data_IF_328336988046
#
_entry.id   IF_328336988046
#
_cell.length_a   1.000
_cell.length_b   1.000
_cell.length_c   1.000
_cell.angle_alpha   90.00
_cell.angle_beta   90.00
_cell.angle_gamma   90.00
#
_symmetry.space_group_name_H-M   'P 1'
#
loop_
_entity.id
_entity.type
_entity.pdbx_description
1 polymer ?
#
# COMPACT_ATOMS: atom_id res chain seq x y z
N UNK A 1 -30.66 10.82 -22.33
CA UNK A 1 -29.52 10.81 -23.06
C UNK A 1 -28.50 11.88 -22.78
N UNK A 2 -27.63 11.49 -21.92
CA UNK A 2 -26.51 12.37 -22.11
C UNK A 2 -25.80 13.32 -23.09
N UNK A 3 -25.36 14.47 -23.45
CA UNK A 3 -24.64 14.53 -24.39
C UNK A 3 -23.10 14.08 -24.66
N UNK A 4 -22.85 13.22 -25.87
CA UNK A 4 -21.33 12.99 -25.55
C UNK A 4 -20.66 14.70 -25.15
N UNK A 5 -19.09 14.01 -24.31
CA UNK A 5 -18.85 15.35 -24.12
C UNK A 5 -17.85 15.91 -25.30
N UNK A 6 -17.98 17.68 -25.45
CA UNK A 6 -17.58 18.30 -26.83
C UNK A 6 -16.32 18.07 -27.12
N UNK A 7 -15.15 17.56 -26.11
CA UNK A 7 -13.88 17.96 -26.21
C UNK A 7 -13.16 16.64 -26.32
N UNK A 8 -13.53 15.40 -26.40
CA UNK A 8 -12.71 13.92 -26.66
C UNK A 8 -11.98 13.96 -25.67
N UNK A 9 -13.00 14.39 -24.56
CA UNK A 9 -12.12 14.17 -22.98
C UNK A 9 -13.04 13.25 -22.33
N UNK A 10 -12.82 12.08 -22.40
CA UNK A 10 -13.42 11.00 -21.75
C UNK A 10 -13.39 11.17 -20.22
N UNK A 11 -14.24 10.90 -19.55
CA UNK A 11 -13.88 11.26 -18.05
C UNK A 11 -13.27 10.20 -17.67
N UNK A 12 -13.66 9.11 -17.97
CA UNK A 12 -12.96 7.48 -17.41
C UNK A 12 -12.47 6.44 -18.67
N UNK A 13 -11.29 6.79 -18.62
CA UNK A 13 -10.33 5.61 -19.76
C UNK A 13 -10.04 4.06 -18.56
N UNK A 14 -10.34 3.14 -19.32
CA UNK A 14 -9.93 1.78 -18.84
C UNK A 14 -9.36 1.37 -20.06
N UNK A 15 -7.86 0.74 -19.43
CA UNK A 15 -6.51 0.17 -20.09
C UNK A 15 -6.63 -1.02 -20.15
N UNK A 16 -6.83 -1.60 -20.86
CA UNK A 16 -6.71 -3.19 -20.94
C UNK A 16 -8.31 -3.46 -21.61
N UNK A 17 -8.80 -4.66 -22.31
CA UNK A 17 -10.05 -5.52 -22.82
C UNK A 17 -10.13 -6.74 -22.26
N UNK A 18 -9.19 -6.99 -21.23
CA UNK A 18 -9.26 -8.43 -20.75
C UNK A 18 -10.06 -8.27 -19.76
N UNK A 19 -9.80 -9.57 -19.37
CA UNK A 19 -11.39 -9.83 -18.12
C UNK A 19 -11.21 -8.82 -16.70
N UNK A 20 -10.22 -8.56 -16.49
CA UNK A 20 -10.16 -7.58 -15.99
C UNK A 20 -11.13 -6.01 -16.42
N UNK A 21 -10.54 -5.61 -17.19
CA UNK A 21 -11.52 -4.36 -18.08
C UNK A 21 -12.50 -4.40 -18.37
N UNK A 22 -12.90 -5.79 -18.61
CA UNK A 22 -14.56 -5.64 -19.08
C UNK A 22 -15.33 -5.92 -17.97
N UNK A 23 -14.70 -6.66 -16.90
CA UNK A 23 -15.43 -6.89 -15.83
C UNK A 23 -15.69 -5.42 -14.81
N UNK A 24 -14.44 -5.10 -14.99
CA UNK A 24 -14.51 -3.57 -14.24
C UNK A 24 -15.57 -2.48 -15.30
N UNK A 25 -15.65 -2.84 -16.68
CA UNK A 25 -16.78 -2.03 -16.91
C UNK A 25 -18.26 -2.13 -17.14
N UNK A 26 -18.21 -3.58 -16.91
CA UNK A 26 -19.75 -4.59 -16.68
C UNK A 26 -19.78 -3.65 -15.06
N UNK A 27 -19.40 -3.58 -14.21
CA UNK A 27 -19.20 -3.23 -12.70
C UNK A 27 -20.13 -1.35 -12.90
N UNK A 28 -19.00 -0.87 -13.75
CA UNK A 28 -19.41 0.58 -13.98
C UNK A 28 -21.03 0.68 -14.44
N UNK A 29 -21.27 0.21 -15.69
CA UNK A 29 -22.76 0.27 -16.18
C UNK A 29 -23.55 -0.71 -15.52
N UNK A 30 -22.84 -1.15 -14.37
CA UNK A 30 -24.21 -1.99 -13.34
C UNK A 30 -24.22 -1.07 -12.24
N UNK A 31 -23.68 0.14 -12.02
CA UNK A 31 -23.77 1.40 -10.79
C UNK A 31 -24.05 2.63 -11.55
N UNK A 32 -24.38 2.42 -12.95
CA UNK A 32 -25.38 3.60 -13.67
C UNK A 32 -23.62 4.60 -14.24
N UNK A 33 -22.61 4.52 -13.95
CA UNK A 33 -21.64 5.27 -14.86
C UNK A 33 -21.42 5.02 -16.52
N UNK A 34 -21.63 5.74 -17.28
CA UNK A 34 -21.99 5.48 -18.41
C UNK A 34 -21.09 6.17 -19.41
N UNK A 35 -20.22 7.27 -18.50
CA UNK A 35 -19.24 7.98 -19.46
C UNK A 35 -17.71 7.05 -19.41
N UNK A 36 -17.27 6.77 -19.98
CA UNK A 36 -15.99 5.88 -20.47
C UNK A 36 -15.77 5.08 -21.75
N UNK A 37 -14.75 4.94 -22.00
CA UNK A 37 -14.18 3.93 -22.98
C UNK A 37 -13.01 2.94 -22.32
N UNK A 38 -13.13 1.79 -23.13
CA UNK A 38 -12.10 0.81 -23.46
C UNK A 38 -10.57 0.67 -24.51
N UNK A 39 -9.89 1.07 -24.15
CA UNK A 39 -8.33 0.94 -24.79
C UNK A 39 -8.09 -0.36 -24.73
N UNK A 40 -7.36 -1.03 -25.71
CA UNK A 40 -6.89 -2.27 -25.97
C UNK A 40 -5.53 -2.56 -27.04
N UNK A 41 -5.40 -2.80 -26.86
CA UNK A 41 -3.57 -3.04 -27.75
C UNK A 41 -4.48 -4.28 -28.84
N UNK A 42 -5.02 -4.94 -28.54
CA UNK A 42 -4.96 -6.26 -29.14
C UNK A 42 -5.76 -5.66 -30.95
N UNK A 43 -5.53 -6.27 -31.59
CA UNK A 43 -6.25 -6.00 -32.91
C UNK A 43 -7.56 -6.97 -33.54
N UNK A 44 -8.05 -7.20 -32.01
CA UNK A 44 -9.21 -8.06 -32.39
C UNK A 44 -9.82 -8.48 -31.08
N UNK A 45 -11.27 -8.34 -30.66
CA UNK A 45 -11.54 -8.88 -29.53
C UNK A 45 -11.70 -10.59 -29.26
N UNK A 46 -10.66 -10.78 -28.16
CA UNK A 46 -10.76 -12.24 -28.23
C UNK A 46 -12.01 -12.64 -27.74
N UNK A 47 -13.00 -12.13 -27.04
CA UNK A 47 -13.98 -12.97 -26.57
C UNK A 47 -15.87 -12.39 -26.57
N UNK A 48 -16.59 -13.14 -26.69
CA UNK A 48 -18.41 -12.24 -26.56
C UNK A 48 -18.20 -11.14 -25.81
N UNK A 49 -17.91 -10.42 -25.96
CA UNK A 49 -18.31 -8.79 -25.21
C UNK A 49 -19.89 -8.77 -25.33
N UNK A 50 -19.63 -8.46 -24.09
CA UNK A 50 -21.34 -7.29 -23.70
C UNK A 50 -21.70 -6.55 -25.24
N UNK A 51 -22.86 -6.48 -25.96
CA UNK A 51 -23.18 -5.41 -26.76
C UNK A 51 -22.98 -3.87 -26.42
N UNK A 52 -23.12 -3.60 -25.44
CA UNK A 52 -22.82 -2.48 -24.33
C UNK A 52 -21.42 -1.80 -23.95
N UNK A 53 -20.65 -3.03 -23.81
CA UNK A 53 -19.42 -2.86 -23.62
C UNK A 53 -18.25 -2.81 -24.97
N UNK A 54 -18.69 -3.43 -26.48
CA UNK A 54 -18.21 -3.60 -27.23
C UNK A 54 -18.40 -2.21 -28.30
N UNK A 55 -19.82 -1.27 -27.44
CA UNK A 55 -19.68 0.10 -28.35
C UNK A 55 -18.95 1.31 -27.64
N UNK A 56 -18.16 1.24 -26.81
CA UNK A 56 -17.11 1.28 -25.56
C UNK A 56 -15.77 1.12 -26.13
N UNK A 57 -15.43 -0.41 -26.85
CA UNK A 57 -13.88 -0.74 -27.08
C UNK A 57 -13.11 -0.10 -28.11
N UNK A 58 -12.19 0.12 -28.01
CA UNK A 58 -11.32 0.83 -28.94
C UNK A 58 -10.38 -0.07 -28.72
N UNK A 59 -9.67 -0.84 -29.91
CA UNK A 59 -8.67 -1.67 -30.43
C UNK A 59 -7.43 -1.20 -31.06
N UNK A 60 -6.71 -2.01 -30.94
CA UNK A 60 -5.57 -1.32 -31.77
C UNK A 60 -4.49 0.01 -30.70
N UNK A 61 -5.30 0.55 -29.63
CA UNK A 61 -4.87 1.06 -28.92
C UNK A 61 -3.91 0.54 -28.02
N UNK A 62 -2.28 1.15 -28.29
CA UNK A 62 -1.61 0.35 -27.15
C UNK A 62 -0.94 1.68 -26.63
N UNK A 63 -1.36 2.18 -24.92
CA UNK A 63 -0.93 2.72 -24.71
C UNK A 63 0.13 2.87 -23.84
N UNK A 64 1.46 3.65 -24.17
CA UNK A 64 3.19 3.68 -23.67
C UNK A 64 3.33 4.23 -23.25
N UNK A 65 2.42 5.55 -22.95
CA UNK A 65 2.75 6.74 -21.76
C UNK A 65 1.27 7.18 -21.31
N UNK A 66 1.76 7.16 -19.82
CA UNK A 66 0.30 8.07 -19.62
C UNK A 66 0.95 9.34 -18.30
N UNK A 67 0.66 10.80 -18.41
CA UNK A 67 1.00 11.62 -17.86
C UNK A 67 0.04 12.56 -17.35
N UNK A 68 0.12 12.72 -15.89
CA UNK A 68 -0.82 13.82 -15.17
C UNK A 68 -0.23 15.04 -15.06
N UNK A 69 -1.75 16.32 -15.45
CA UNK A 69 -1.81 17.28 -15.19
C UNK A 69 -1.99 17.85 -14.05
N UNK A 70 -1.00 18.26 -12.77
CA UNK A 70 -2.17 19.36 -11.78
C UNK A 70 -2.61 20.26 -11.75
N UNK A 71 -2.15 20.86 -13.12
CA UNK A 71 -3.53 22.10 -13.57
C UNK A 71 -4.87 21.53 -13.45
N UNK A 72 -5.27 20.73 -14.45
CA UNK A 72 -6.71 20.25 -14.99
C UNK A 72 -6.82 18.97 -14.30
N UNK A 73 -6.17 18.68 -13.51
CA UNK A 73 -6.44 17.16 -12.63
C UNK A 73 -6.97 16.24 -14.16
N UNK A 74 -6.14 16.30 -14.72
CA UNK A 74 -6.62 15.27 -15.72
C UNK A 74 -5.17 14.71 -16.32
N UNK A 75 -5.22 13.00 -17.01
CA UNK A 75 -4.26 12.37 -17.71
C UNK A 75 -4.14 12.55 -18.96
N UNK A 76 -3.13 12.54 -19.73
CA UNK A 76 -2.57 12.46 -21.10
C UNK A 76 -2.19 11.18 -20.70
N UNK A 77 -2.76 10.29 -21.74
CA UNK A 77 -2.70 8.77 -22.73
C UNK A 77 -1.97 9.11 -23.58
N UNK A 78 -0.68 8.74 -24.20
CA UNK A 78 0.14 8.12 -25.72
C UNK A 78 -0.21 7.14 -25.89
N UNK A 79 -0.34 6.41 -27.18
CA UNK A 79 -0.41 5.25 -28.07
C UNK A 79 0.56 5.15 -28.14
N UNK A 80 0.92 4.02 -28.95
CA UNK A 80 2.51 3.75 -29.79
C UNK A 80 2.17 4.33 -30.75
N UNK A 81 0.86 4.48 -31.74
CA UNK A 81 1.24 5.31 -32.70
C UNK A 81 0.68 6.51 -32.49
N UNK A 82 1.04 7.39 -31.74
CA UNK A 82 1.01 8.30 -31.64
C UNK A 82 -0.12 9.57 -31.25
N UNK A 83 -1.25 8.33 -30.89
CA UNK A 83 -2.28 9.10 -30.83
C UNK A 83 -3.09 9.40 -29.47
N UNK A 84 -3.19 10.43 -29.05
CA UNK A 84 -3.42 11.32 -27.41
C UNK A 84 -4.72 11.42 -26.99
N UNK A 85 -4.78 10.39 -25.46
CA UNK A 85 -6.13 10.45 -25.39
C UNK A 85 -5.96 11.27 -23.89
N UNK A 86 -7.49 12.04 -23.78
CA UNK A 86 -7.13 12.62 -22.20
C UNK A 86 -8.68 11.93 -21.49
N UNK A 87 -8.10 11.80 -20.28
CA UNK A 87 -8.93 11.39 -18.87
C UNK A 87 -8.82 11.78 -17.75
N UNK A 88 -10.38 12.42 -17.02
CA UNK A 88 -10.40 12.67 -15.70
C UNK A 88 -9.43 11.22 -15.25
N UNK A 89 -10.12 10.08 -14.96
CA UNK A 89 -9.92 8.72 -14.62
C UNK A 89 -8.79 8.24 -15.36
N UNK A 90 -8.51 7.45 -14.83
CA UNK A 90 -7.40 6.11 -15.69
C UNK A 90 -7.87 4.59 -14.72
N UNK A 91 -8.18 3.46 -15.46
CA UNK A 91 -8.12 2.21 -14.66
C UNK A 91 -7.21 1.56 -15.39
N UNK A 92 -6.16 1.02 -15.12
CA UNK A 92 -5.19 0.28 -15.56
C UNK A 92 -5.67 -1.23 -15.17
N UNK A 93 -6.22 -1.74 -16.03
CA UNK A 93 -6.66 -3.34 -16.35
C UNK A 93 -5.94 -4.46 -17.45
N UNK A 94 -4.74 -3.56 -18.03
CA UNK A 94 -4.58 -4.54 -18.51
C UNK A 94 -2.68 -5.25 -17.66
N UNK A 95 -1.54 -5.57 -18.08
CA UNK A 95 -0.30 -6.48 -17.88
C UNK A 95 0.20 -4.71 -17.55
N UNK A 96 0.49 -4.79 -15.98
CA UNK A 96 0.93 -3.46 -14.87
C UNK A 96 2.15 -3.43 -15.57
N UNK A 97 2.67 -2.13 -15.79
CA UNK A 97 4.02 -1.92 -16.24
C UNK A 97 5.27 -1.91 -14.86
N UNK A 98 5.01 -2.90 -14.21
CA UNK A 98 5.39 -3.39 -12.89
C UNK A 98 5.10 -4.83 -12.84
N UNK A 99 6.06 -6.02 -12.64
CA UNK A 99 6.19 -7.38 -12.31
C UNK A 99 5.66 -7.61 -11.07
N UNK A 100 5.80 -9.26 -10.66
CA UNK A 100 6.05 -9.32 -9.28
C UNK A 100 7.61 -9.51 -9.28
N UNK A 101 7.82 -9.46 -7.93
CA UNK A 101 9.29 -9.38 -7.75
C UNK A 101 9.31 -10.74 -7.21
N UNK A 102 10.45 -11.96 -7.80
CA UNK A 102 10.44 -12.87 -7.04
C UNK A 102 12.12 -12.20 -6.75
N UNK A 103 12.49 -12.53 -5.35
CA UNK A 103 14.05 -11.95 -4.61
C UNK A 103 15.13 -12.78 -5.33
N UNK A 104 16.35 -12.55 -5.38
CA UNK A 104 16.98 -13.52 -5.89
C UNK A 104 17.98 -14.29 -4.21
N UNK A 105 17.37 -15.06 -4.14
CA UNK A 105 17.79 -16.12 -3.01
C UNK A 105 19.01 -16.51 -3.47
N UNK A 106 20.14 -17.38 -3.03
CA UNK A 106 21.00 -18.22 -3.05
C UNK A 106 19.79 -19.70 -3.31
N UNK A 107 20.52 -20.72 -4.01
CA UNK A 107 19.76 -21.90 -4.17
C UNK A 107 18.35 -21.82 -4.68
N UNK A 108 17.86 -20.53 -4.67
CA UNK A 108 16.57 -20.84 -5.50
C UNK A 108 16.34 -22.10 -6.70
N UNK A 109 16.77 -22.15 -7.52
CA UNK A 109 16.90 -22.97 -8.94
C UNK A 109 17.12 -24.46 -8.10
N UNK A 110 17.99 -24.38 -7.35
CA UNK A 110 17.93 -25.91 -7.01
C UNK A 110 16.24 -26.43 -5.96
N UNK A 111 15.52 -25.92 -5.68
CA UNK A 111 14.37 -26.15 -4.53
C UNK A 111 13.46 -27.17 -5.98
N UNK A 112 13.21 -28.46 -5.01
CA UNK A 112 12.52 -29.13 -5.82
C UNK A 112 11.10 -29.36 -5.65
N UNK A 113 10.59 -28.68 -5.01
CA UNK A 113 9.07 -28.29 -4.45
C UNK A 113 8.69 -27.22 -5.47
N UNK A 114 7.36 -26.77 -5.47
CA UNK A 114 6.53 -25.71 -5.95
C UNK A 114 6.78 -24.32 -5.82
N UNK A 115 7.04 -23.52 -6.79
CA UNK A 115 6.93 -21.97 -6.30
C UNK A 115 6.53 -21.13 -7.65
N UNK A 116 5.60 -19.81 -6.74
CA UNK A 116 4.69 -19.04 -7.73
C UNK A 116 4.76 -17.60 -6.87
N UNK A 117 4.75 -16.87 -7.69
CA UNK A 117 4.34 -15.43 -6.79
C UNK A 117 2.88 -15.36 -6.97
N UNK A 118 2.14 -14.90 -5.25
CA UNK A 118 1.34 -14.61 -5.09
C UNK A 118 0.26 -13.93 -6.29
N UNK A 119 0.49 -12.82 -6.63
CA UNK A 119 0.48 -12.19 -7.82
C UNK A 119 -0.04 -12.77 -9.12
N UNK A 120 0.68 -14.18 -9.21
CA UNK A 120 0.26 -14.94 -9.98
C UNK A 120 0.36 -16.24 -10.01
N UNK A 121 -1.01 -16.48 -9.50
CA UNK A 121 -1.86 -17.63 -8.70
C UNK A 121 -1.55 -19.26 -9.51
N UNK A 122 -1.06 -20.19 -8.93
CA UNK A 122 -1.13 -20.97 -9.96
C UNK A 122 -2.65 -21.96 -9.73
N UNK A 123 -3.13 -22.21 -10.69
CA UNK A 123 -4.46 -22.48 -10.68
C UNK A 123 -4.66 -24.02 -10.52
N UNK A 124 -3.45 -24.49 -10.44
CA UNK A 124 -3.63 -26.24 -10.67
C UNK A 124 -2.78 -26.68 -9.22
N UNK A 125 -2.64 -25.51 -7.79
CA UNK A 125 -1.73 -25.68 -6.51
C UNK A 125 -2.91 -25.79 -5.75
N UNK A 126 -3.43 -27.04 -5.70
CA UNK A 126 -4.22 -27.66 -4.03
C UNK A 126 -3.01 -27.71 -2.77
N UNK A 127 -3.65 -26.67 -1.60
CA UNK A 127 -3.02 -26.58 -0.85
C UNK A 127 -3.01 -27.77 0.11
N UNK A 128 -3.66 -28.94 0.19
CA UNK A 128 -3.70 -30.12 0.91
C UNK A 128 -2.46 -30.70 1.21
N UNK A 129 -2.60 -31.37 2.06
CA UNK A 129 -1.24 -31.74 2.43
C UNK A 129 0.27 -31.37 2.19
N UNK A 130 0.36 -30.27 1.73
CA UNK A 130 1.80 -29.78 1.83
C UNK A 130 2.38 -28.67 2.75
N UNK A 131 3.97 -28.83 2.71
CA UNK A 131 3.88 -27.79 3.69
C UNK A 131 4.78 -26.54 2.81
N UNK A 132 3.89 -25.34 3.17
CA UNK A 132 3.91 -24.32 2.82
C UNK A 132 4.62 -23.47 2.85
N UNK A 133 5.80 -22.42 2.59
CA UNK A 133 6.40 -21.59 2.85
C UNK A 133 5.78 -20.43 2.20
N UNK A 134 5.34 -18.94 2.79
CA UNK A 134 5.23 -17.78 2.52
C UNK A 134 6.03 -16.79 2.74
N UNK A 135 6.68 -16.47 1.60
CA UNK A 135 8.09 -15.55 1.82
C UNK A 135 7.45 -13.91 1.24
N UNK A 136 7.45 -12.85 2.11
CA UNK A 136 6.99 -11.90 1.96
C UNK A 136 4.91 -11.48 2.37
N UNK A 137 4.46 -10.87 2.75
CA UNK A 137 2.96 -10.96 3.43
C UNK A 137 2.59 -9.36 2.35
N UNK A 138 2.82 -9.29 1.07
CA UNK A 138 2.31 -8.49 0.24
C UNK A 138 0.80 -8.79 0.09
N UNK A 139 -0.23 -7.38 0.24
CA UNK A 139 -1.57 -7.56 -0.04
C UNK A 139 -1.77 -8.85 -0.96
N UNK A 140 -1.42 -9.08 -1.60
CA UNK A 140 -2.10 -10.58 -2.70
C UNK A 140 -1.71 -11.36 -1.75
N UNK A 141 -0.11 -11.93 -0.98
CA UNK A 141 -0.09 -13.67 0.07
C UNK A 141 -1.29 -13.53 0.88
N UNK A 142 -1.37 -11.84 1.29
CA UNK A 142 -2.54 -12.13 2.67
C UNK A 142 -3.84 -12.38 2.71
N UNK A 143 -4.24 -11.96 0.94
CA UNK A 143 -5.51 -12.56 0.79
C UNK A 143 -5.55 -14.23 0.66
N UNK A 144 -4.60 -14.95 -0.03
CA UNK A 144 -4.81 -16.36 0.16
C UNK A 144 -4.13 -16.92 1.67
N UNK A 145 -3.88 -16.06 2.57
CA UNK A 145 -3.26 -16.99 3.85
C UNK A 145 -4.22 -17.53 4.70
N UNK A 146 -5.38 -16.77 4.82
CA UNK A 146 -6.36 -17.34 5.62
C UNK A 146 -6.82 -19.33 4.92
N UNK A 147 -7.09 -19.46 3.66
CA UNK A 147 -7.28 -20.20 2.62
C UNK A 147 -6.19 -21.67 2.96
N UNK A 148 -5.26 -21.04 2.68
CA UNK A 148 -4.10 -21.96 3.27
C UNK A 148 -3.94 -22.38 4.49
N UNK A 149 -3.85 -21.51 5.37
CA UNK A 149 -3.69 -21.83 6.67
C UNK A 149 -4.92 -23.11 7.53
N UNK A 150 -6.07 -22.87 6.31
CA UNK A 150 -7.10 -24.01 6.84
C UNK A 150 -7.14 -24.99 5.61
N UNK A 151 -6.14 -25.01 5.24
CA UNK A 151 -6.05 -26.48 3.91
C UNK A 151 -4.40 -27.21 4.34
N UNK A 152 -3.79 -25.99 4.25
CA UNK A 152 -2.51 -26.90 4.23
C UNK A 152 -2.03 -27.46 4.94
N UNK A 153 -1.33 -28.60 5.13
CA UNK A 153 -0.73 -29.66 6.48
C UNK A 153 0.47 -28.20 7.62
N UNK A 154 0.77 -27.53 6.58
CA UNK A 154 1.34 -26.13 7.47
C UNK A 154 1.72 -25.05 6.58
N UNK A 155 1.81 -24.22 7.43
CA UNK A 155 2.32 -22.46 6.59
C UNK A 155 3.00 -21.91 7.25
N UNK A 156 4.44 -21.34 6.59
CA UNK A 156 5.42 -20.75 7.32
C UNK A 156 5.52 -19.83 6.83
N UNK A 157 5.22 -18.86 7.62
CA UNK A 157 5.73 -17.03 6.92
C UNK A 157 7.11 -16.54 7.12
N UNK A 158 7.70 -16.28 6.33
CA UNK A 158 8.80 -15.57 6.18
C UNK A 158 8.66 -14.22 6.27
N UNK A 159 8.83 -13.30 7.47
CA UNK A 159 8.18 -12.28 6.87
C UNK A 159 9.73 -10.97 6.61
N UNK A 160 10.00 -11.03 5.30
CA UNK A 160 10.94 -10.30 4.41
C UNK A 160 11.02 -8.86 5.26
N UNK A 161 12.01 -8.75 6.00
CA UNK A 161 11.83 -7.53 6.76
C UNK A 161 12.25 -5.90 5.75
N UNK A 162 11.37 -4.96 4.98
CA UNK A 162 10.63 -4.72 6.73
C UNK A 162 9.14 -4.92 6.90
N UNK A 163 8.86 -6.06 6.68
CA UNK A 163 7.28 -5.98 6.86
C UNK A 163 6.62 -7.44 7.80
N UNK A 164 6.16 -6.86 8.54
CA UNK A 164 4.99 -7.98 9.66
C UNK A 164 4.21 -8.07 9.35
N UNK A 165 3.47 -8.95 10.07
CA UNK A 165 1.79 -10.11 9.84
C UNK A 165 0.74 -9.43 10.45
N UNK A 166 -0.59 -9.58 9.71
CA UNK A 166 -1.93 -9.34 10.10
C UNK A 166 -2.27 -10.67 9.43
N UNK A 167 -3.24 -11.40 10.14
CA UNK A 167 -4.33 -11.98 10.27
C UNK A 167 -5.75 -11.40 9.74
N UNK A 168 -6.23 -11.86 8.94
CA UNK A 168 -7.71 -11.54 8.04
C UNK A 168 -8.50 -11.10 9.31
N UNK A 169 -9.17 -9.59 9.65
CA UNK A 169 -10.76 -9.77 10.53
C UNK A 169 -11.68 -10.36 10.15
N UNK A 170 -12.17 -11.49 10.97
CA UNK A 170 -13.33 -12.28 10.94
C UNK A 170 -14.42 -11.28 10.01
N UNK A 171 -15.27 -11.85 9.41
CA UNK A 171 -16.28 -11.53 8.60
C UNK A 171 -17.48 -10.65 9.93
N UNK A 172 -17.86 -9.65 9.39
CA UNK A 172 -19.03 -8.96 10.44
C UNK A 172 -20.11 -9.60 11.12
N UNK A 173 -19.60 -10.05 12.39
CA UNK A 173 -20.41 -10.64 13.19
C UNK A 173 -21.22 -9.66 13.34
N UNK A 174 -22.36 -9.87 13.24
CA UNK A 174 -23.63 -9.12 13.12
C UNK A 174 -24.23 -8.98 14.84
N UNK A 175 -25.12 -7.71 14.95
CA UNK A 175 -25.50 -7.56 16.20
C UNK A 175 -26.31 -9.07 16.88
N UNK A 176 -26.43 -9.55 16.43
CA UNK A 176 -27.53 -10.71 16.80
C UNK A 176 -26.73 -11.77 17.40
N UNK A 177 -25.41 -12.10 16.78
CA UNK A 177 -24.22 -13.24 16.54
C UNK A 177 -23.36 -12.46 18.22
N UNK A 178 -23.69 -11.20 18.46
CA UNK A 178 -22.44 -10.74 19.42
C UNK A 178 -23.66 -10.77 20.46
N UNK A 179 -24.88 -10.53 20.52
CA UNK A 179 -25.65 -10.17 21.04
C UNK A 179 -26.33 -12.45 21.94
N UNK A 180 -25.97 -13.10 21.27
CA UNK A 180 -26.03 -14.76 21.24
C UNK A 180 -25.11 -14.95 22.60
N UNK A 181 -23.78 -14.52 22.06
CA UNK A 181 -22.91 -14.49 22.48
C UNK A 181 -22.42 -14.37 24.05
N UNK A 182 -23.67 -13.12 24.09
CA UNK A 182 -23.16 -12.58 25.96
C UNK A 182 -24.52 -13.35 26.66
N UNK A 183 -25.47 -13.95 26.03
CA UNK A 183 -26.74 -14.50 26.85
C UNK A 183 -26.36 -15.91 27.05
N UNK A 184 -25.76 -17.27 26.36
CA UNK A 184 -25.99 -18.54 26.76
C UNK A 184 -24.50 -18.72 26.76
N UNK A 185 -23.98 -19.36 27.90
CA UNK A 185 -23.06 -19.78 28.74
C UNK A 185 -23.26 -21.37 27.82
N UNK A 186 -21.86 -21.36 27.25
CA UNK A 186 -21.52 -23.14 26.16
C UNK A 186 -22.26 -22.79 25.13
N UNK A 187 -22.82 -21.83 24.43
CA UNK A 187 -23.30 -21.64 22.60
C UNK A 187 -22.04 -22.21 21.90
N UNK A 188 -22.03 -23.29 20.90
CA UNK A 188 -20.94 -23.99 20.76
C UNK A 188 -20.45 -23.03 19.23
N UNK A 189 -18.90 -22.27 19.89
CA UNK A 189 -18.47 -22.08 18.76
C UNK A 189 -18.22 -22.75 17.24
N UNK A 190 -18.60 -23.21 16.50
CA UNK A 190 -17.72 -23.98 15.49
C UNK A 190 -16.23 -22.99 15.19
N UNK A 191 -15.66 -23.50 16.28
CA UNK A 191 -14.36 -23.17 16.00
C UNK A 191 -13.56 -24.08 14.74
N UNK A 192 -13.55 -23.44 13.57
CA UNK A 192 -13.04 -24.16 12.66
C UNK A 192 -11.53 -23.77 13.26
N UNK A 193 -10.82 -25.00 13.73
CA UNK A 193 -9.94 -25.37 14.37
C UNK A 193 -8.65 -24.63 13.12
N UNK A 194 -8.46 -23.02 13.11
CA UNK A 194 -7.60 -22.32 12.37
C UNK A 194 -6.43 -22.68 12.88
N UNK A 195 -5.53 -23.23 12.25
CA UNK A 195 -3.81 -23.54 12.27
C UNK A 195 -3.68 -21.90 12.27
N UNK A 196 -2.76 -21.75 13.05
CA UNK A 196 -2.14 -20.35 12.93
C UNK A 196 -0.95 -20.72 12.46
N UNK A 197 -0.78 -19.52 11.06
CA UNK A 197 0.26 -19.84 10.23
C UNK A 197 2.16 -19.40 11.63
N UNK A 198 2.71 -20.61 11.47
CA UNK A 198 4.05 -20.27 11.95
C UNK A 198 5.04 -19.30 11.59
N UNK A 199 5.42 -17.76 11.97
CA UNK A 199 6.00 -17.02 12.18
C UNK A 199 7.33 -17.37 11.85
N UNK A 200 7.99 -17.03 11.09
CA UNK A 200 9.83 -16.93 11.26
C UNK A 200 10.20 -15.16 11.08
N UNK A 201 11.18 -15.20 12.08
CA UNK A 201 11.61 -13.35 11.80
C UNK A 201 13.31 -13.52 11.43
N UNK A 202 13.67 -14.62 11.72
CA UNK A 202 14.93 -14.38 10.98
C UNK A 202 14.87 -14.47 9.60
N UNK A 203 16.43 -13.85 8.54
CA UNK A 203 16.43 -13.89 7.57
C UNK A 203 16.90 -15.05 7.03
N UNK A 204 16.17 -14.97 5.64
CA UNK A 204 16.46 -16.33 4.54
C UNK A 204 18.05 -16.12 4.07
N UNK A 205 18.62 -17.35 4.57
CA UNK A 205 20.14 -17.69 4.39
C UNK A 205 20.35 -18.22 2.72
N UNK A 206 19.29 -19.17 2.44
CA UNK A 206 19.23 -19.71 1.26
C UNK A 206 17.83 -20.76 0.65
N UNK A 207 17.44 -20.77 -0.07
CA UNK A 207 17.02 -21.73 -0.97
C UNK A 207 17.45 -22.94 -0.42
N UNK A 208 16.81 -24.24 -0.25
CA UNK A 208 17.64 -25.51 -0.47
C UNK A 208 16.99 -26.78 -1.17
N UNK A 209 17.45 -27.68 -1.85
CA UNK A 209 16.15 -28.44 -2.70
C UNK A 209 15.28 -29.32 -1.63
N UNK A 210 15.42 -28.79 -0.08
CA UNK A 210 14.23 -29.31 0.53
C UNK A 210 13.64 -28.28 1.16
N UNK A 211 13.79 -26.81 0.94
CA UNK A 211 13.12 -25.79 1.74
C UNK A 211 13.89 -24.61 1.94
N UNK A 212 13.93 -23.94 3.21
CA UNK A 212 14.33 -22.51 3.34
C UNK A 212 15.02 -22.92 4.32
N UNK A 213 16.72 -22.12 4.70
CA UNK A 213 17.49 -21.77 5.68
C UNK A 213 17.51 -20.99 5.91
N UNK A 214 17.43 -20.29 7.07
CA UNK A 214 17.31 -19.10 7.74
C UNK A 214 18.93 -18.18 8.21
N UNK A 215 19.21 -18.16 8.11
CA UNK A 215 20.97 -17.07 9.40
C UNK A 215 21.20 -17.68 10.05
N UNK A 216 20.33 -18.08 11.22
CA UNK A 216 20.19 -18.46 12.64
C UNK A 216 20.62 -19.87 11.98
N UNK A 217 20.33 -20.56 11.52
CA UNK A 217 20.77 -21.71 11.19
C UNK A 217 19.89 -22.73 11.16
N UNK A 218 18.59 -22.50 11.05
CA UNK A 218 17.45 -23.47 11.35
C UNK A 218 16.85 -23.64 9.82
N UNK A 219 16.61 -25.19 9.23
CA UNK A 219 15.69 -25.74 8.46
C UNK A 219 14.39 -25.55 8.34
N UNK A 220 13.64 -24.87 7.36
CA UNK A 220 12.68 -25.26 7.07
C UNK A 220 12.20 -25.56 5.49
N UNK A 221 11.96 -27.49 6.49
CA UNK A 221 11.54 -28.00 5.23
C UNK A 221 9.77 -28.11 4.22
N UNK A 222 9.68 -27.55 3.31
CA UNK A 222 8.36 -27.04 2.76
C UNK A 222 8.48 -27.88 1.20
N UNK A 223 7.23 -28.24 1.10
CA UNK A 223 7.11 -28.52 -0.69
C UNK A 223 6.83 -27.27 -1.76
N UNK A 224 6.22 -26.58 -1.07
CA UNK A 224 5.71 -25.43 -1.77
C UNK A 224 6.16 -23.58 -1.17
N UNK A 225 7.00 -23.30 -2.09
CA UNK A 225 7.73 -21.57 -1.51
C UNK A 225 6.15 -20.43 -2.35
N UNK A 226 5.34 -19.62 -1.90
CA UNK A 226 4.88 -18.60 -2.10
C UNK A 226 5.52 -17.26 -2.17
N UNK A 227 5.60 -16.80 -3.11
CA UNK A 227 6.13 -15.00 -2.99
C UNK A 227 5.59 -14.42 -2.97
N UNK A 228 5.18 -13.51 -1.37
CA UNK A 228 4.17 -12.48 -1.27
C UNK A 228 5.41 -11.47 -1.22
N UNK A 229 6.18 -11.21 -2.25
CA UNK A 229 7.32 -10.09 -2.09
C UNK A 229 7.03 -8.76 -3.00
N UNK A 230 5.63 -8.32 -3.37
CA UNK A 230 5.33 -7.38 -3.88
C UNK A 230 5.53 -7.02 -5.33
N UNK A 231 5.93 -6.48 -5.56
CA UNK A 231 6.32 -6.27 -7.58
C UNK A 231 7.60 -4.97 -7.43
N UNK A 232 8.48 -5.07 -8.57
CA UNK A 232 9.44 -4.21 -9.19
C UNK A 232 9.05 -4.11 -10.45
N UNK A 233 9.67 -2.40 -10.76
CA UNK A 233 9.52 -2.11 -12.33
C UNK A 233 10.79 -2.75 -13.32
N UNK A 234 10.42 -3.30 -14.38
CA UNK A 234 11.41 -4.16 -14.77
C UNK A 234 12.58 -3.31 -15.63
N UNK A 235 13.73 -3.17 -15.41
CA UNK A 235 15.15 -2.90 -16.41
C UNK A 235 14.65 -2.32 -17.96
N UNK A 236 14.21 -1.26 -18.33
CA UNK A 236 14.01 -0.76 -19.89
C UNK A 236 12.98 0.10 -19.61
N UNK A 237 11.56 0.31 -18.90
CA UNK A 237 10.67 0.98 -19.01
C UNK A 237 11.23 2.51 -18.80
N UNK A 238 10.49 2.87 -20.14
CA UNK A 238 10.65 4.64 -20.10
C UNK A 238 10.20 5.05 -18.32
N UNK A 239 10.90 6.46 -17.89
CA UNK A 239 10.61 7.48 -17.14
C UNK A 239 8.97 7.60 -17.50
N UNK A 240 8.61 7.82 -18.64
CA UNK A 240 7.59 8.48 -19.18
C UNK A 240 6.65 8.31 -19.72
N UNK A 241 6.51 6.61 -19.11
CA UNK A 241 5.56 5.48 -19.21
C UNK A 241 4.40 5.83 -18.01
N UNK A 242 4.91 6.35 -17.00
CA UNK A 242 3.90 6.69 -15.86
C UNK A 242 4.38 7.85 -14.86
N UNK A 243 3.80 8.75 -15.08
CA UNK A 243 4.05 10.18 -14.46
C UNK A 243 2.85 10.53 -13.81
N UNK A 244 3.39 10.69 -12.60
CA UNK A 244 1.90 11.32 -11.38
C UNK A 244 2.45 13.06 -11.21
N UNK A 245 1.48 13.01 -10.03
CA UNK A 245 1.22 14.71 -9.54
C UNK A 245 2.93 15.06 -9.16
N UNK A 246 3.56 16.28 -9.39
CA UNK A 246 4.62 16.74 -9.55
C UNK A 246 5.81 16.44 -10.22
N UNK A 247 5.47 15.74 -11.25
CA UNK A 247 6.54 14.85 -12.23
C UNK A 247 7.06 13.67 -11.51
N UNK A 248 6.32 12.94 -10.88
CA UNK A 248 6.93 11.69 -9.90
C UNK A 248 6.71 10.78 -10.87
N UNK A 249 8.01 9.96 -11.21
CA UNK A 249 7.91 8.69 -12.11
C UNK A 249 7.23 7.45 -11.30
N UNK A 250 7.02 6.52 -12.34
CA UNK A 250 6.36 5.35 -11.67
C UNK A 250 8.02 4.65 -11.19
N UNK A 251 8.96 4.65 -11.67
CA UNK A 251 10.31 4.30 -11.38
C UNK A 251 10.99 4.97 -9.77
N UNK A 252 10.62 6.73 -9.60
CA UNK A 252 10.69 7.05 -8.19
C UNK A 252 10.01 6.25 -7.23
N UNK A 253 8.49 6.42 -7.56
CA UNK A 253 7.56 6.28 -6.31
C UNK A 253 7.70 4.53 -5.97
N UNK A 254 8.29 4.05 -6.89
CA UNK A 254 8.34 2.28 -6.68
C UNK A 254 9.65 1.76 -6.11
N UNK A 255 10.73 2.82 -6.28
CA UNK A 255 12.13 2.72 -5.46
C UNK A 255 12.84 1.49 -4.92
N UNK A 256 11.64 1.08 -4.02
CA UNK A 256 11.74 0.29 -2.82
C UNK A 256 10.74 -0.72 -2.64
N UNK A 257 10.17 -0.90 -3.63
CA UNK A 257 8.75 -2.12 -3.82
C UNK A 257 7.70 -1.92 -3.18
N UNK A 258 6.49 -1.90 -4.49
CA UNK A 258 5.53 -1.20 -4.29
C UNK A 258 4.10 -2.28 -3.85
N UNK A 259 3.52 -1.44 -2.89
CA UNK A 259 2.07 -1.94 -2.07
C UNK A 259 1.46 -0.90 -2.88
N UNK A 260 0.35 -0.59 -3.14
CA UNK A 260 -0.42 -0.17 -3.58
C UNK A 260 -1.97 -0.33 -2.64
N UNK A 261 -2.18 1.16 -2.03
CA UNK A 261 -3.26 0.87 -1.59
C UNK A 261 -4.48 0.16 -1.42
N UNK A 262 -4.97 -0.63 -0.69
CA UNK A 262 -5.61 -1.78 -1.34
C UNK A 262 -5.67 -2.47 -2.53
N UNK A 263 -4.20 -2.43 -2.86
CA UNK A 263 -4.09 -2.62 -4.14
C UNK A 263 -4.85 -2.42 -5.43
N UNK A 264 -4.94 -1.31 -4.96
CA UNK A 264 -5.79 -0.07 -6.20
C UNK A 264 -5.28 0.88 -6.29
N UNK A 265 -5.03 1.76 -5.01
CA UNK A 265 -4.50 3.38 -5.25
C UNK A 265 -3.11 3.52 -4.87
N UNK A 266 -2.62 4.67 -5.76
CA UNK A 266 -0.90 4.25 -5.19
C UNK A 266 -0.67 6.62 -4.77
N UNK A 267 -0.02 6.97 -3.79
CA UNK A 267 0.44 8.32 -3.55
C UNK A 267 0.96 8.50 -4.74
N UNK A 268 0.94 9.53 -5.17
CA UNK A 268 1.54 10.31 -6.51
C UNK A 268 1.30 10.34 -7.74
N UNK A 269 -0.28 8.85 -7.42
CA UNK A 269 -0.41 8.98 -9.23
C UNK A 269 -2.46 8.99 -8.72
N UNK A 270 -2.74 10.35 -8.41
CA UNK A 270 -4.01 11.22 -8.62
C UNK A 270 -5.07 10.29 -9.72
N UNK A 271 -6.29 9.92 -9.04
CA UNK A 271 -6.94 9.72 -10.32
C UNK A 271 -6.40 7.93 -11.03
N UNK A 272 -5.87 7.49 -10.66
CA UNK A 272 -4.95 6.82 -11.43
C UNK A 272 -5.38 5.13 -10.78
N UNK A 273 -5.98 4.83 -10.84
CA UNK A 273 -6.54 3.07 -10.59
C UNK A 273 -5.98 1.98 -11.11
N UNK A 274 -5.49 0.93 -10.11
CA UNK A 274 -4.88 -0.44 -10.61
C UNK A 274 -5.19 -1.22 -10.64
N UNK A 275 -5.83 -2.20 -11.46
CA UNK A 275 -6.58 -3.38 -11.63
C UNK A 275 -6.03 -4.73 -11.35
N UNK A 276 -4.80 -5.14 -10.39
CA UNK A 276 -3.72 -6.02 -10.39
C UNK A 276 -4.31 -7.00 -9.57
N UNK A 277 -4.87 -7.06 -8.53
CA UNK A 277 -5.24 -7.84 -7.47
C UNK A 277 -6.28 -8.83 -8.16
N UNK A 278 -6.53 -10.16 -7.31
CA UNK A 278 -7.34 -11.41 -8.23
C UNK A 278 -8.62 -10.76 -7.32
N UNK A 279 -9.17 -9.94 -6.52
CA UNK A 279 -10.60 -10.10 -6.17
C UNK A 279 -10.86 -8.06 -7.33
N UNK A 280 -11.50 -8.36 -8.57
CA UNK A 280 -11.50 -8.31 -9.33
C UNK A 280 -12.50 -7.07 -9.30
N UNK A 281 -13.69 -7.83 -8.30
CA UNK A 281 -15.04 -7.45 -8.10
C UNK A 281 -15.18 -5.90 -6.62
N UNK A 282 -13.99 -6.56 -6.00
CA UNK A 282 -13.69 -5.61 -4.75
C UNK A 282 -12.80 -4.68 -5.16
N UNK A 283 -11.94 -5.09 -5.74
CA UNK A 283 -11.19 -3.53 -6.46
C UNK A 283 -12.09 -2.67 -7.53
N UNK A 284 -13.19 -3.25 -8.35
CA UNK A 284 -14.12 -2.21 -8.97
C UNK A 284 -14.95 -1.30 -8.36
N UNK A 285 -15.53 -1.94 -7.55
CA UNK A 285 -16.67 -1.88 -5.81
C UNK A 285 -16.19 -0.45 -5.76
N UNK A 286 -14.75 -0.66 -5.05
CA UNK A 286 -13.88 0.40 -4.46
C UNK A 286 -13.46 1.25 -5.58
N UNK A 287 -13.21 1.37 -6.66
CA UNK A 287 -13.16 2.30 -7.42
C UNK A 287 -14.64 3.26 -7.68
N UNK A 288 -15.50 2.55 -7.84
CA UNK A 288 -17.09 2.81 -7.78
C UNK A 288 -17.17 4.20 -6.48
N UNK A 289 -16.58 3.70 -5.22
CA UNK A 289 -17.08 4.31 -4.35
C UNK A 289 -16.17 5.62 -4.56
N UNK A 290 -14.81 5.98 -5.07
CA UNK A 290 -14.38 6.92 -5.10
C UNK A 290 -14.69 7.59 -6.02
N UNK A 291 -14.88 7.57 -7.11
CA UNK A 291 -15.87 8.13 -8.30
C UNK A 291 -17.35 8.69 -7.42
N UNK A 292 -18.13 7.62 -6.77
CA UNK A 292 -19.35 8.21 -5.78
C UNK A 292 -18.98 9.63 -5.09
N UNK A 293 -17.77 9.58 -3.71
CA UNK A 293 -17.37 10.56 -3.43
C UNK A 293 -16.29 11.99 -3.97
N UNK A 294 -15.74 11.60 -5.65
CA UNK A 294 -15.93 12.74 -6.31
C UNK A 294 -16.95 13.42 -6.69
N UNK A 295 -18.10 12.93 -7.28
CA UNK A 295 -19.00 13.43 -7.85
C UNK A 295 -19.99 14.12 -6.79
N UNK A 296 -20.47 13.25 -5.67
CA UNK A 296 -20.72 13.82 -4.46
C UNK A 296 -20.14 15.19 -3.99
N UNK A 297 -19.03 15.51 -3.54
CA UNK A 297 -17.80 16.39 -3.52
C UNK A 297 -17.72 17.48 -4.32
N UNK A 298 -18.17 17.71 -5.61
CA UNK A 298 -17.79 18.51 -6.94
C UNK A 298 -15.88 18.22 -7.02
N UNK A 299 -15.20 17.21 -6.49
CA UNK A 299 -14.23 16.75 -6.27
C UNK A 299 -13.33 16.75 -7.79
N UNK A 300 -12.74 16.95 -8.90
CA UNK A 300 -11.72 16.54 -10.13
C UNK A 300 -10.35 16.02 -9.77
N UNK A 301 -10.11 15.67 -8.12
CA UNK A 301 -9.18 14.81 -8.08
C UNK A 301 -9.53 14.17 -6.38
N UNK A 302 -8.88 12.73 -6.91
CA UNK A 302 -8.70 11.94 -5.77
C UNK A 302 -7.47 11.86 -6.02
N UNK A 303 -6.83 11.38 -4.50
CA UNK A 303 -5.48 10.24 -4.21
C UNK A 303 -5.53 9.45 -3.13
N UNK A 304 -4.67 8.69 -2.73
CA UNK A 304 -4.42 8.07 -1.15
C UNK A 304 -3.21 9.04 -1.17
N UNK A 305 -3.61 9.09 0.62
CA UNK A 305 -2.50 10.23 1.15
C UNK A 305 -0.82 9.39 1.66
N UNK A 306 0.01 9.54 1.13
CA UNK A 306 1.13 8.72 1.20
C UNK A 306 1.42 7.96 3.14
N UNK A 307 1.00 9.14 4.27
CA UNK A 307 0.52 8.36 5.79
C UNK A 307 -0.18 7.45 5.60
N UNK A 308 -1.26 7.50 4.72
CA UNK A 308 -2.30 6.36 4.54
C UNK A 308 -2.43 5.34 4.38
N UNK A 309 -1.34 5.38 2.57
CA UNK A 309 -0.83 4.20 1.79
C UNK A 309 0.22 3.50 3.30
N UNK A 310 1.69 4.39 3.39
CA UNK A 310 2.61 3.83 4.09
C UNK A 310 1.88 2.78 5.74
N UNK A 311 0.69 3.83 6.67
CA UNK A 311 0.31 3.26 7.56
C UNK A 311 -0.79 1.62 7.01
N UNK A 312 -1.54 1.90 6.31
CA UNK A 312 -2.17 0.75 5.54
C UNK A 312 -1.30 -0.27 5.38
N UNK A 313 -0.30 -0.15 4.64
CA UNK A 313 0.91 -1.10 4.00
C UNK A 313 1.38 -1.57 5.39
N UNK A 314 1.85 -0.74 6.56
CA UNK A 314 2.72 -1.07 7.60
C UNK A 314 1.42 -2.14 8.75
N UNK A 315 0.27 -1.45 8.66
CA UNK A 315 -1.26 -2.00 9.43
C UNK A 315 -1.43 -3.23 8.97
N UNK A 316 -1.91 -3.61 7.84
CA UNK A 316 -1.91 -4.80 6.98
C UNK A 316 -0.59 -5.87 7.53
N UNK A 317 -0.32 -5.12 8.42
CA UNK A 317 1.32 -5.64 9.47
C UNK A 317 1.22 -6.07 10.55
N UNK A 318 -0.10 -5.93 10.90
CA UNK A 318 -0.40 -6.34 13.16
C UNK A 318 -1.92 -7.15 13.49
N UNK A 319 -2.03 -7.57 13.75
CA UNK A 319 -2.30 -7.99 15.45
C UNK A 319 -2.29 -9.68 16.04
N UNK A 320 -2.22 -9.57 16.71
CA UNK A 320 -2.65 -10.65 18.26
C UNK A 320 -3.46 -9.24 19.17
N UNK A 321 -4.37 -9.08 19.90
CA UNK A 321 -4.80 -8.77 21.14
C UNK A 321 -4.91 -9.29 22.15
N UNK A 322 -4.07 -9.61 23.28
CA UNK A 322 -4.77 -9.57 24.45
C UNK A 322 -3.91 -8.68 25.54
N UNK A 323 -4.40 -7.89 26.46
CA UNK A 323 -3.98 -6.87 27.19
C UNK A 323 -5.02 -6.77 28.60
N UNK A 324 -4.73 -6.59 29.63
CA UNK A 324 -3.67 -6.37 30.44
C UNK A 324 -3.86 -6.85 31.95
N UNK A 325 -3.42 -6.41 33.05
CA UNK A 325 -2.72 -4.88 33.19
C UNK A 325 -0.90 -5.19 33.32
N UNK A 326 -0.15 -4.40 33.08
CA UNK A 326 0.66 -3.63 34.04
C UNK A 326 0.64 -3.87 35.54
N UNK A 327 1.72 -2.94 36.71
CA UNK A 327 2.85 -2.22 36.22
C UNK A 327 3.91 -2.75 36.88
N UNK A 328 5.36 -2.31 36.96
CA UNK A 328 6.53 -3.12 36.56
C UNK A 328 6.47 -4.09 35.43
N UNK A 329 7.61 -4.01 34.67
CA UNK A 329 8.48 -4.98 34.84
C UNK A 329 9.66 -3.94 33.89
N UNK A 330 10.02 -3.06 34.24
CA UNK A 330 11.19 -2.76 33.81
C UNK A 330 11.60 -2.35 32.71
N UNK A 331 12.29 -1.34 32.53
CA UNK A 331 13.84 -0.63 31.61
C UNK A 331 15.30 -2.29 31.96
N UNK A 332 15.92 -1.81 30.69
CA UNK A 332 16.97 -2.32 31.51
C UNK A 332 17.81 -3.19 30.37
N UNK A 333 17.79 -3.21 29.06
CA UNK A 333 18.94 -3.38 27.86
C UNK A 333 19.02 -3.48 26.52
N UNK A 334 19.95 -2.33 26.24
CA UNK A 334 20.38 -1.88 24.77
C UNK A 334 20.25 -2.59 23.43
N UNK A 335 20.70 -2.37 22.44
CA UNK A 335 21.00 -2.43 20.96
C UNK A 335 20.31 -3.05 19.92
N UNK A 336 20.61 -2.05 18.37
CA UNK A 336 20.97 -1.80 17.83
C UNK A 336 20.80 -0.99 16.82
N UNK A 337 21.47 -0.20 16.05
CA UNK A 337 21.29 0.45 15.11
C UNK A 337 20.01 0.70 14.36
N UNK A 338 19.64 1.93 13.45
CA UNK A 338 20.88 2.85 12.90
C UNK A 338 19.84 4.66 11.65
N UNK A 339 19.04 4.52 11.48
CA UNK A 339 17.69 5.00 10.97
C UNK A 339 17.23 6.70 11.62
N UNK A 340 17.69 7.35 11.25
CA UNK A 340 18.18 9.15 11.55
C UNK A 340 16.54 9.76 11.94
N UNK A 341 15.62 8.40 12.47
CA UNK A 341 14.55 8.79 12.99
C UNK A 341 14.57 9.14 14.31
N UNK A 342 13.99 10.07 15.15
CA UNK A 342 13.87 10.17 16.39
C UNK A 342 12.38 9.73 16.85
N UNK A 343 12.40 8.41 17.97
CA UNK A 343 11.24 8.45 18.47
C UNK A 343 11.01 7.73 20.08
N UNK A 344 10.54 8.94 20.71
CA UNK A 344 10.58 9.12 21.46
C UNK A 344 9.99 10.25 22.39
N UNK A 345 9.96 10.47 23.97
CA UNK A 345 8.76 11.53 24.29
C UNK A 345 9.79 12.78 24.15
N UNK A 346 8.15 13.91 24.09
CA UNK A 346 8.46 15.15 24.09
C UNK A 346 7.56 15.65 24.38
N UNK A 347 7.78 17.01 24.69
CA UNK A 347 6.48 17.91 25.52
C UNK A 347 6.16 19.00 24.03
N UNK A 348 5.06 19.08 24.09
CA UNK A 348 4.03 20.09 22.75
C UNK A 348 3.17 20.55 23.54
N UNK A 349 4.39 22.17 23.40
CA UNK A 349 3.65 23.27 23.97
C UNK A 349 2.88 23.79 23.13
N UNK A 350 1.49 24.02 23.15
CA UNK A 350 0.00 24.68 22.86
C UNK A 350 -0.47 26.01 23.33
N UNK A 351 0.15 27.21 22.70
CA UNK A 351 -0.55 27.94 23.80
C UNK A 351 -0.27 28.21 24.57
N UNK A 352 1.04 27.60 25.39
CA UNK A 352 1.32 27.64 26.59
C UNK A 352 1.07 26.56 27.48
N UNK A 353 0.19 25.69 27.04
CA UNK A 353 -0.01 24.44 27.71
C UNK A 353 1.24 23.36 27.31
N UNK A 354 1.08 22.98 28.03
CA UNK A 354 2.42 21.48 27.57
C UNK A 354 1.81 20.47 27.66
N UNK A 355 2.00 19.47 26.24
CA UNK A 355 1.12 18.39 26.40
C UNK A 355 2.26 17.14 25.70
N UNK A 356 2.67 16.64 27.52
CA UNK A 356 3.80 15.38 26.94
C UNK A 356 2.97 14.45 26.25
N UNK A 357 3.67 14.34 24.99
CA UNK A 357 3.32 13.66 24.06
C UNK A 357 4.33 12.07 23.76
N UNK A 358 3.80 11.49 23.06
CA UNK A 358 5.08 10.64 22.68
C UNK A 358 5.24 10.97 20.72
N UNK A 359 6.62 11.30 20.28
CA UNK A 359 6.59 11.79 18.43
C UNK A 359 7.35 10.52 18.18
N UNK A 360 7.09 10.53 16.71
CA UNK A 360 7.93 9.67 15.96
C UNK A 360 8.64 11.07 15.17
N UNK A 361 9.78 11.05 14.85
CA UNK A 361 10.29 12.77 13.91
C UNK A 361 11.72 11.51 13.02
N UNK A 362 11.06 12.61 11.78
CA UNK A 362 12.45 12.25 10.95
C UNK A 362 12.55 13.42 9.84
N UNK A 363 14.08 13.54 9.43
CA UNK A 363 13.71 14.95 8.35
C UNK A 363 15.01 14.28 7.40
N UNK A 364 15.27 15.93 6.40
CA UNK A 364 16.04 15.54 5.60
C UNK A 364 16.31 17.08 4.81
N UNK A 365 17.70 16.98 4.42
CA UNK A 365 17.70 18.47 3.70
C UNK A 365 17.20 19.02 2.69
N UNK A 366 16.53 19.70 2.29
CA UNK A 366 16.10 19.76 1.12
C UNK A 366 16.76 21.03 0.31
N UNK A 367 17.16 20.31 -1.00
CA UNK A 367 17.88 21.07 -1.49
C UNK A 367 18.04 22.31 -2.53
N UNK A 368 16.07 22.58 -2.57
CA UNK A 368 15.84 23.79 -3.24
C UNK A 368 15.58 24.73 -2.35
N UNK A 369 15.62 24.81 -1.31
CA UNK A 369 15.53 26.07 -0.04
C UNK A 369 16.94 26.02 1.11
N UNK A 370 17.71 24.80 0.31
CA UNK A 370 18.45 24.55 1.81
C UNK A 370 17.97 24.60 3.37
N UNK A 371 16.80 24.22 3.12
CA UNK A 371 16.26 23.99 4.43
C UNK A 371 16.59 22.73 5.20
N UNK A 372 16.26 22.11 6.53
CA UNK A 372 15.94 20.72 6.98
C UNK A 372 14.93 20.88 6.95
N UNK A 373 13.90 20.33 6.91
CA UNK A 373 12.86 19.82 7.22
C UNK A 373 12.46 18.34 7.99
N UNK A 374 11.66 18.63 8.46
CA UNK A 374 11.50 17.49 9.61
C UNK A 374 9.56 17.35 9.63
N UNK A 375 9.59 16.15 9.58
CA UNK A 375 8.18 15.79 9.74
C UNK A 375 7.58 14.05 10.79
N UNK A 376 6.76 13.78 10.98
CA UNK A 376 6.41 13.23 12.06
C UNK A 376 5.34 12.44 12.32
N UNK A 377 4.72 12.16 13.21
CA UNK A 377 3.55 11.78 13.81
C UNK A 377 3.47 12.11 15.56
N UNK A 378 2.46 12.24 16.34
CA UNK A 378 2.24 12.77 17.64
C UNK A 378 1.27 11.87 17.91
N UNK A 379 1.69 11.23 18.96
CA UNK A 379 0.63 10.11 18.98
C UNK A 379 -0.01 10.36 20.83
N UNK A 380 -0.49 11.24 20.34
CA UNK A 380 -1.65 11.81 21.60
C UNK A 380 -2.96 12.05 20.99
N UNK A 381 -3.97 12.00 21.45
CA UNK A 381 -5.52 12.41 21.29
C UNK A 381 -5.40 13.87 21.76
N UNK A 382 -5.27 15.23 20.77
CA UNK A 382 -5.01 16.29 20.97
C UNK A 382 -6.58 16.56 20.30
N UNK A 383 -7.13 17.66 20.94
CA UNK A 383 -8.51 18.54 20.66
C UNK A 383 -8.77 18.90 19.27
N UNK A 384 -9.64 18.39 18.62
CA UNK A 384 -10.02 18.77 17.27
C UNK A 384 -10.02 20.06 17.03
N UNK A 385 -10.02 21.25 17.83
CA UNK A 385 -10.03 22.88 17.48
C UNK A 385 -8.36 22.83 16.82
N UNK A 386 -7.65 22.53 17.11
CA UNK A 386 -6.02 22.66 16.85
C UNK A 386 -5.80 22.32 15.15
N UNK A 387 -6.54 21.55 14.75
CA UNK A 387 -6.35 21.17 13.72
C UNK A 387 -6.60 21.79 12.61
N UNK A 388 -8.30 22.48 12.93
CA UNK A 388 -9.29 23.16 12.04
C UNK A 388 -8.45 24.68 11.66
N UNK A 389 -7.50 25.08 12.70
CA UNK A 389 -6.66 26.51 12.53
C UNK A 389 -5.34 25.68 12.85
N UNK A 390 -4.24 25.96 11.60
CA UNK A 390 -2.97 25.49 11.69
C UNK A 390 -2.35 26.58 12.56
N UNK A 391 -2.20 26.16 13.99
CA UNK A 391 -1.25 26.80 14.84
C UNK A 391 0.32 26.70 14.80
N UNK A 392 1.31 27.72 15.13
CA UNK A 392 2.69 27.04 15.25
C UNK A 392 2.30 26.71 17.07
N UNK A 393 3.13 25.18 17.04
CA UNK A 393 2.85 24.15 17.84
C UNK A 393 4.52 24.36 18.26
N UNK A 394 5.31 24.58 19.47
CA UNK A 394 6.49 23.63 19.69
C UNK A 394 6.85 21.86 20.28
N UNK A 395 7.98 22.09 19.74
CA UNK A 395 7.91 20.30 19.65
C UNK A 395 9.53 20.67 20.64
N UNK A 396 9.54 20.41 21.78
CA UNK A 396 10.93 20.12 23.00
C UNK A 396 11.13 18.47 22.93
N UNK A 397 12.27 18.65 22.67
CA UNK A 397 12.80 17.13 22.94
C UNK A 397 14.18 17.32 23.63
N UNK A 398 13.78 17.03 25.02
CA UNK A 398 15.18 17.01 25.89
C UNK A 398 15.49 18.55 26.19
N UNK A 399 16.76 18.90 25.36
CA UNK A 399 17.17 20.74 25.78
C UNK A 399 16.72 21.21 23.95
N UNK A 400 16.25 20.84 23.07
CA UNK A 400 16.21 21.62 21.91
C UNK A 400 14.64 21.65 21.67
N UNK A 401 14.32 22.59 21.35
CA UNK A 401 13.07 23.02 20.62
C UNK A 401 13.08 23.37 19.23
N UNK A 402 11.84 23.03 18.83
CA UNK A 402 11.70 23.31 17.22
C UNK A 402 10.28 23.82 17.02
N UNK A 403 10.12 25.18 16.20
CA UNK A 403 8.74 25.36 15.93
C UNK A 403 8.13 24.21 14.89
N UNK A 404 6.92 24.07 14.98
CA UNK A 404 5.73 23.41 13.63
C UNK A 404 4.83 23.44 13.91
N UNK A 405 4.01 22.77 13.02
CA UNK A 405 2.90 22.91 12.69
C UNK A 405 1.92 21.11 12.71
N UNK A 406 1.06 20.84 13.06
CA UNK A 406 -0.12 19.92 13.07
C UNK A 406 -0.78 19.86 11.83
N UNK A 407 -0.15 19.12 10.80
CA UNK A 407 -0.75 19.44 9.45
C UNK A 407 -2.17 18.24 9.65
N UNK A 408 -2.53 17.82 10.56
CA UNK A 408 -3.88 16.38 9.85
C UNK A 408 -4.13 15.76 11.04
N UNK A 409 -5.49 15.71 11.12
CA UNK A 409 -5.35 14.44 11.86
C UNK A 409 -5.96 12.63 11.45
N UNK A 410 -4.87 11.93 12.10
CA UNK A 410 -5.36 10.58 11.41
C UNK A 410 -7.00 9.60 12.23
N UNK A 411 -7.10 8.78 11.82
CA UNK A 411 -8.55 8.52 11.91
C UNK A 411 -8.44 7.65 13.15
N UNK A 412 -7.48 7.49 13.65
CA UNK A 412 -6.66 7.06 14.78
C UNK A 412 -6.67 7.95 15.92
N UNK A 413 -7.20 9.06 15.78
CA UNK A 413 -6.59 10.20 16.80
C UNK A 413 -5.23 10.63 16.86
N UNK A 414 -4.25 10.12 16.42
CA UNK A 414 -3.05 10.82 16.43
C UNK A 414 -2.94 11.81 15.34
N UNK A 415 -1.83 12.72 15.20
CA UNK A 415 -2.11 13.91 14.44
C UNK A 415 -0.54 14.15 13.75
N UNK A 416 -0.06 14.42 12.43
CA UNK A 416 0.86 14.25 11.98
C UNK A 416 1.46 16.01 12.23
N UNK A 417 2.55 16.18 12.41
CA UNK A 417 3.42 17.23 12.63
C UNK A 417 4.85 17.47 11.84
N UNK A 418 5.01 18.44 10.82
CA UNK A 418 6.04 18.71 10.38
C UNK A 418 6.61 20.22 11.46
N UNK A 419 7.80 20.40 10.83
CA UNK A 419 8.62 21.67 11.12
C UNK A 419 9.66 22.00 9.92
N UNK A 420 10.54 22.88 9.97
CA UNK A 420 11.72 23.26 8.83
C UNK A 420 12.17 24.20 9.92
N UNK A 421 13.59 23.74 9.30
CA UNK A 421 14.74 24.40 10.06
C UNK A 421 15.18 22.99 10.89
N UNK A 422 16.12 23.84 11.95
CA UNK A 422 17.02 22.73 12.91
C UNK A 422 16.00 21.84 13.77
N UNK A 423 16.12 20.58 13.76
CA UNK A 423 15.03 19.53 14.00
C UNK A 423 15.38 19.19 15.71
N UNK A 424 14.12 19.36 16.20
CA UNK A 424 14.25 19.01 17.80
C UNK A 424 14.99 18.10 18.32
N UNK A 425 15.32 16.64 17.53
CA UNK A 425 16.32 15.79 17.49
C UNK A 425 17.74 16.24 17.17
N UNK A 426 18.52 15.29 17.70
CA UNK A 426 20.28 15.27 16.78
C UNK A 426 19.80 14.24 15.42
N UNK A 427 20.27 15.52 14.47
CA UNK A 427 20.81 14.94 13.34
C UNK A 427 21.95 13.90 13.10
N UNK A 428 21.91 13.01 12.49
CA UNK A 428 23.43 11.80 12.24
C UNK A 428 24.36 12.92 12.09
N UNK A 429 25.54 13.28 12.88
CA UNK A 429 26.57 14.13 12.14
C UNK A 429 26.52 14.23 10.70
N UNK A 430 27.17 15.15 10.45
CA UNK A 430 28.62 15.88 9.70
C UNK A 430 28.07 17.17 8.98
N UNK A 431 28.07 18.26 9.92
CA UNK A 431 28.68 19.73 9.98
C UNK A 431 28.67 20.24 11.26
N UNK A 432 30.05 19.90 11.81
CA UNK A 432 30.96 20.72 13.09
C UNK A 432 30.99 21.97 11.97
N UNK A 433 30.53 22.93 12.44
CA UNK A 433 30.67 24.41 11.97
C UNK A 433 32.15 24.45 13.18
N UNK A 434 33.67 24.23 12.26
CA UNK A 434 34.60 24.93 13.05
C UNK A 434 35.69 24.00 12.24
N UNK A 435 36.14 24.66 11.17
CA UNK A 435 37.91 25.03 10.90
C UNK A 435 37.25 25.50 9.20
N UNK A 436 37.90 26.78 9.20
CA UNK A 436 38.55 27.21 8.06
C UNK A 436 39.50 28.06 8.65
N UNK A 437 40.52 28.26 8.19
CA UNK A 437 41.98 28.72 8.58
C UNK A 437 42.12 30.08 8.41
N UNK A 438 42.97 30.35 9.84
CA UNK A 438 43.26 31.95 10.15
C UNK A 438 42.30 32.90 10.76
#
# INVERSE_FOLDING_TARGET
MNPAPADGLHHIIIVGAGARGRCAGSGLLKAGVTDFVILDKSQRCASATPAALDARLRIGQEIVSSVFDDNTDSWTLKTRAGQTWHARVVIAAHKPVYQPWIPELLGHEDFRGRWFHAAAWDSDFDPAGHHVAVVGTDTTAGQHLSQLAGSAASVTVFAYPPRRLVPRPASRVTRATRWLRCRVPGAPVLRAQQHSPKLVNATIDAVTPAGIRTCDGVHHNVDTIIYGTGFTIPDGVSDDTLVGSGKVTIAQAWYDGMEPYLGVAVHGFPNYFLLTGPDIDAQTRFIIECLGLMAHTAKTRIEVRRSYQQVFNERVHLRRPRYGPAPSAFDLSCAADGDGAYDGPATLTITGTDHEVRVRLTGYLDPIDGQYHWQGMVFHQLSDDLVKHPRPVTVTIGQRSASARLTERTPWGSHAIAGVGMPPFAPDNALTVGQLPA
#
